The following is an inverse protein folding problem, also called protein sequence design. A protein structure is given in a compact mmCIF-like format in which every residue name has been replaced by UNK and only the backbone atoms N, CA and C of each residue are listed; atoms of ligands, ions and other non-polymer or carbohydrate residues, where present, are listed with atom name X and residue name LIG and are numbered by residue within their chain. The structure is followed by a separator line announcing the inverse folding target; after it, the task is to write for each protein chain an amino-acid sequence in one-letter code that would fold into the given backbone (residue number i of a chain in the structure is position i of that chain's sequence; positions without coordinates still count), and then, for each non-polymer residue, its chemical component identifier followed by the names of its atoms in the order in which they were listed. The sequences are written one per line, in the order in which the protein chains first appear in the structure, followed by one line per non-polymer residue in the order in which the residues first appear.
data_IF_641112885719
#
_entry.id   IF_641112885719
#
_cell.length_a   1.000
_cell.length_b   1.000
_cell.length_c   1.000
_cell.angle_alpha   90.00
_cell.angle_beta   90.00
_cell.angle_gamma   90.00
#
_symmetry.space_group_name_H-M   'P 1'
#
loop_
_entity.id
_entity.type
_entity.pdbx_description
1 polymer ?
#
# COMPACT_ATOMS: atom_id res chain seq x y z
N UNK A 1 -30.14 -6.05 -5.40
CA UNK A 1 -29.41 -5.69 -4.39
C UNK A 1 -30.38 -6.41 -3.10
N UNK A 2 -31.64 -6.64 -2.96
CA UNK A 2 -32.77 -7.16 -2.20
C UNK A 2 -31.95 -8.77 -1.72
N UNK A 3 -32.22 -8.86 -2.54
CA UNK A 3 -31.98 -11.10 -2.80
C UNK A 3 -30.27 -11.21 -2.25
N UNK A 4 -29.35 -9.56 -2.55
CA UNK A 4 -28.29 -10.35 -1.72
C UNK A 4 -27.99 -9.56 -0.83
N UNK A 5 -28.95 -9.19 -0.08
CA UNK A 5 -28.72 -8.82 1.36
C UNK A 5 -29.30 -9.69 2.21
N UNK A 6 -30.24 -10.34 1.31
CA UNK A 6 -30.70 -11.59 2.09
C UNK A 6 -30.61 -12.79 2.46
N UNK A 7 -29.33 -12.77 1.17
CA UNK A 7 -28.47 -14.05 1.10
C UNK A 7 -27.38 -13.69 2.13
N UNK A 8 -26.99 -12.51 2.10
CA UNK A 8 -25.83 -11.94 2.88
C UNK A 8 -26.45 -12.30 4.38
N UNK A 9 -27.88 -11.93 5.09
CA UNK A 9 -28.14 -12.13 6.51
C UNK A 9 -28.19 -13.34 6.73
N UNK A 10 -28.79 -14.25 6.08
CA UNK A 10 -28.93 -15.59 5.78
C UNK A 10 -27.60 -16.71 6.40
N UNK A 11 -26.49 -15.38 5.69
CA UNK A 11 -24.80 -16.55 5.73
C UNK A 11 -24.48 -15.96 6.76
N UNK A 12 -24.93 -14.81 7.38
CA UNK A 12 -24.15 -14.43 8.52
C UNK A 12 -23.90 -15.65 9.49
N UNK A 13 -24.75 -16.41 10.00
CA UNK A 13 -24.77 -17.37 11.29
C UNK A 13 -23.90 -18.11 10.56
N UNK A 14 -24.01 -19.03 9.89
CA UNK A 14 -22.77 -20.15 9.23
C UNK A 14 -21.27 -19.72 9.44
N UNK A 15 -21.11 -18.04 8.50
CA UNK A 15 -20.10 -17.29 8.48
C UNK A 15 -19.51 -17.36 9.97
N UNK A 16 -20.02 -16.77 11.28
CA UNK A 16 -19.81 -16.48 12.44
C UNK A 16 -19.38 -18.25 12.87
N UNK A 17 -20.27 -19.22 12.91
CA UNK A 17 -19.53 -20.42 13.30
C UNK A 17 -18.35 -21.05 12.76
N UNK A 18 -18.51 -20.85 11.15
CA UNK A 18 -16.84 -21.17 10.73
C UNK A 18 -15.85 -20.64 11.19
N UNK A 19 -16.02 -19.10 11.36
CA UNK A 19 -14.86 -18.57 11.54
C UNK A 19 -14.73 -18.64 12.98
N UNK A 20 -15.76 -19.36 13.62
CA UNK A 20 -14.88 -19.35 15.22
C UNK A 20 -14.52 -20.66 15.13
N UNK A 21 -14.95 -21.46 14.44
CA UNK A 21 -14.26 -23.17 14.48
C UNK A 21 -13.10 -23.02 14.08
N UNK A 22 -12.68 -22.96 12.81
CA UNK A 22 -11.51 -22.50 11.91
C UNK A 22 -10.33 -21.84 13.13
N UNK A 23 -11.05 -20.26 14.15
CA UNK A 23 -10.36 -20.17 14.87
C UNK A 23 -10.05 -20.96 16.17
N UNK A 24 -10.48 -21.55 16.37
CA UNK A 24 -10.34 -22.63 17.03
C UNK A 24 -9.24 -23.86 16.56
N UNK A 25 -9.36 -23.88 16.09
CA UNK A 25 -8.54 -25.24 14.88
C UNK A 25 -6.95 -24.94 14.80
N UNK A 26 -7.32 -22.91 14.30
CA UNK A 26 -5.53 -22.83 14.28
C UNK A 26 -5.27 -22.86 15.72
N UNK A 27 -6.21 -22.40 16.84
CA UNK A 27 -5.04 -22.16 18.04
C UNK A 27 -4.82 -23.78 18.44
N UNK A 28 -5.62 -24.72 18.44
CA UNK A 28 -5.15 -26.52 18.83
C UNK A 28 -4.30 -26.68 17.81
N UNK A 29 -3.72 -26.32 16.24
CA UNK A 29 -3.14 -26.76 15.96
C UNK A 29 -1.42 -26.03 16.08
N UNK A 30 -2.05 -24.93 16.06
CA UNK A 30 -0.53 -24.18 15.91
C UNK A 30 0.14 -24.26 17.63
N UNK A 31 -0.58 -23.65 18.58
CA UNK A 31 -0.24 -23.60 19.81
C UNK A 31 1.26 -24.76 20.29
N UNK A 32 0.83 -25.93 19.84
CA UNK A 32 2.41 -26.85 19.93
C UNK A 32 2.94 -26.87 18.83
N UNK A 33 3.19 -26.61 17.99
CA UNK A 33 3.75 -25.70 16.55
C UNK A 33 4.66 -24.62 17.13
N UNK A 34 3.56 -23.94 17.48
CA UNK A 34 4.77 -23.03 18.20
C UNK A 34 5.65 -22.84 19.32
N UNK A 35 5.08 -23.67 20.40
CA UNK A 35 5.30 -23.71 21.26
C UNK A 35 7.15 -24.99 20.97
N UNK A 36 6.97 -25.51 20.05
CA UNK A 36 8.04 -26.79 19.62
C UNK A 36 9.28 -25.98 18.80
N UNK A 37 9.03 -24.95 17.97
CA UNK A 37 9.67 -23.77 17.28
C UNK A 37 10.53 -23.12 18.26
N UNK A 38 9.65 -22.21 18.94
CA UNK A 38 10.12 -21.70 20.42
C UNK A 38 11.53 -22.30 21.20
N UNK A 39 11.00 -23.27 21.32
CA UNK A 39 12.10 -24.54 22.04
C UNK A 39 13.45 -24.86 21.18
N UNK A 40 13.54 -25.11 19.77
CA UNK A 40 14.11 -25.48 18.72
C UNK A 40 14.91 -23.91 18.55
N UNK A 41 14.64 -23.12 18.55
CA UNK A 41 15.50 -22.19 17.84
C UNK A 41 15.85 -20.90 18.97
N UNK A 42 15.45 -21.28 20.47
CA UNK A 42 15.58 -20.76 21.89
C UNK A 42 15.32 -19.48 21.69
N UNK A 43 14.10 -19.02 21.41
CA UNK A 43 13.40 -18.00 21.42
C UNK A 43 12.25 -17.67 22.69
N UNK A 44 12.76 -16.35 22.84
CA UNK A 44 11.56 -16.09 23.89
C UNK A 44 10.61 -14.89 23.30
N UNK A 45 9.16 -14.72 24.14
CA UNK A 45 8.20 -14.13 23.59
C UNK A 45 8.90 -12.71 23.33
N UNK A 46 9.87 -11.84 24.33
CA UNK A 46 10.61 -10.69 24.81
C UNK A 46 11.34 -10.53 22.98
N UNK A 47 11.75 -11.38 22.73
CA UNK A 47 12.50 -11.11 21.17
C UNK A 47 11.48 -11.28 20.50
N UNK A 48 10.92 -11.68 20.63
CA UNK A 48 9.56 -11.25 19.43
C UNK A 48 8.38 -10.06 19.65
N UNK A 49 8.91 -9.79 20.45
CA UNK A 49 8.18 -8.15 20.38
C UNK A 49 9.18 -7.44 19.82
N UNK A 50 10.48 -7.50 20.58
CA UNK A 50 11.49 -6.46 19.10
C UNK A 50 11.81 -6.65 18.22
N UNK A 51 11.67 -7.92 17.99
CA UNK A 51 11.60 -8.02 16.52
C UNK A 51 10.81 -7.49 15.83
N UNK A 52 9.16 -7.23 16.05
CA UNK A 52 8.15 -6.72 15.73
C UNK A 52 8.84 -5.20 15.42
N UNK A 53 9.35 -4.64 16.76
CA UNK A 53 9.50 -3.18 16.62
C UNK A 53 10.30 -3.01 15.50
N UNK A 54 11.25 -3.65 15.63
CA UNK A 54 12.42 -3.77 14.28
C UNK A 54 12.71 -3.69 13.24
N UNK A 55 11.84 -4.61 13.03
CA UNK A 55 11.14 -4.33 11.54
C UNK A 55 9.97 -3.29 11.49
N UNK A 56 9.56 -2.76 11.87
CA UNK A 56 8.56 -1.73 12.17
C UNK A 56 9.44 -0.21 11.64
N UNK A 57 10.29 -0.26 12.79
CA UNK A 57 11.54 0.80 12.49
C UNK A 57 12.63 0.62 11.29
N UNK A 58 12.79 -0.58 10.87
CA UNK A 58 13.32 -0.76 9.40
C UNK A 58 12.45 -0.27 8.35
N UNK A 59 11.39 -0.80 8.63
CA UNK A 59 10.27 -0.14 7.34
C UNK A 59 10.19 1.12 7.46
N UNK A 60 10.15 1.89 8.73
CA UNK A 60 9.94 3.43 8.47
C UNK A 60 11.48 4.43 8.43
N UNK A 61 12.43 3.60 8.44
CA UNK A 61 13.64 4.20 8.40
C UNK A 61 14.30 3.61 6.75
N UNK A 62 13.40 2.95 6.08
CA UNK A 62 13.91 2.46 4.26
C UNK A 62 13.72 3.73 3.56
N UNK A 63 14.74 3.96 3.01
CA UNK A 63 14.98 5.18 1.93
C UNK A 63 15.79 6.75 2.72
N UNK A 64 15.74 6.91 4.22
CA UNK A 64 16.38 7.89 4.85
C UNK A 64 18.16 7.75 4.65
N UNK A 65 18.49 8.99 3.93
CA UNK A 65 19.91 8.84 3.69
C UNK A 65 20.37 9.31 5.20
N UNK A 66 21.84 8.75 5.35
CA UNK A 66 22.52 9.44 6.33
C UNK A 66 22.71 10.21 6.54
N UNK A 67 23.11 11.78 7.54
CA UNK A 67 23.54 13.16 6.83
C UNK A 67 25.52 12.54 6.98
N UNK A 68 25.43 12.54 5.62
CA UNK A 68 26.71 13.15 4.99
C UNK A 68 26.35 14.44 5.13
N UNK A 69 27.78 15.21 5.51
CA UNK A 69 28.15 16.62 5.30
C UNK A 69 27.42 17.43 4.39
N UNK A 70 25.94 17.82 4.73
CA UNK A 70 24.93 18.16 3.46
C UNK A 70 25.18 19.18 2.79
N UNK A 71 26.54 20.42 3.33
CA UNK A 71 26.95 21.06 3.00
C UNK A 71 28.00 21.05 1.94
N UNK A 72 28.55 19.97 1.99
CA UNK A 72 29.73 19.88 0.65
C UNK A 72 28.86 19.17 0.12
N UNK A 73 28.60 18.20 -0.13
CA UNK A 73 27.38 17.88 -0.72
C UNK A 73 26.41 19.25 -2.30
N UNK A 74 25.75 19.35 -1.12
CA UNK A 74 25.09 21.10 -1.75
C UNK A 74 25.80 21.99 -2.56
N UNK A 75 27.30 22.45 -2.06
CA UNK A 75 28.54 23.23 -2.85
C UNK A 75 28.70 22.24 -4.03
N UNK A 76 28.84 21.06 -3.87
CA UNK A 76 29.71 20.13 -5.39
C UNK A 76 28.82 20.02 -6.61
N UNK A 77 27.32 20.08 -5.81
CA UNK A 77 26.08 19.47 -7.09
C UNK A 77 26.10 20.38 -8.15
N UNK A 78 25.83 21.74 -7.46
CA UNK A 78 25.94 22.84 -8.30
C UNK A 78 27.12 23.50 -9.08
N UNK A 79 28.49 22.75 -8.69
CA UNK A 79 29.58 22.47 -9.85
C UNK A 79 29.75 21.98 -11.00
N UNK A 80 28.72 20.66 -10.69
CA UNK A 80 28.43 19.79 -12.06
C UNK A 80 27.56 20.30 -12.98
N UNK A 81 26.83 21.36 -12.67
CA UNK A 81 25.97 21.87 -13.59
C UNK A 81 26.16 23.15 -14.62
N UNK A 82 27.59 24.24 -13.98
CA UNK A 82 27.35 25.22 -14.86
C UNK A 82 28.36 24.77 -15.95
N UNK A 83 29.00 23.85 -16.21
CA UNK A 83 29.51 23.21 -17.15
C UNK A 83 28.73 22.96 -18.74
N UNK A 84 27.50 22.22 -17.80
CA UNK A 84 26.51 21.61 -18.53
C UNK A 84 25.57 22.57 -18.68
N UNK A 85 25.30 23.33 -18.21
CA UNK A 85 24.90 24.71 -18.43
C UNK A 85 25.12 25.97 -19.29
N UNK A 86 26.87 25.86 -19.09
CA UNK A 86 27.09 26.86 -19.97
C UNK A 86 27.56 26.37 -21.50
N UNK A 87 27.88 25.17 -21.60
CA UNK A 87 27.91 24.49 -23.03
C UNK A 87 26.71 24.64 -23.57
N UNK A 88 25.20 24.00 -23.00
CA UNK A 88 23.97 24.45 -23.19
C UNK A 88 23.70 25.89 -23.74
N UNK A 89 24.12 26.58 -23.05
CA UNK A 89 23.91 28.24 -22.85
C UNK A 89 24.26 28.91 -24.53
N UNK A 90 26.44 27.76 -24.65
CA UNK A 90 26.79 28.05 -25.55
C UNK A 90 25.67 27.75 -26.91
N UNK A 91 25.17 26.31 -26.99
CA UNK A 91 25.00 25.89 -27.70
C UNK A 91 23.55 26.71 -28.41
N UNK A 92 22.85 26.70 -27.35
CA UNK A 92 21.48 27.90 -28.01
C UNK A 92 21.97 29.35 -28.09
N UNK A 93 23.28 30.05 -28.19
CA UNK A 93 23.59 31.40 -28.41
C UNK A 93 23.41 31.07 -29.79
N UNK A 94 24.57 30.05 -30.09
CA UNK A 94 25.23 29.84 -31.44
C UNK A 94 23.76 29.57 -32.18
N UNK A 95 23.00 28.61 -31.77
CA UNK A 95 21.74 28.62 -32.57
C UNK A 95 20.68 30.06 -32.77
N UNK A 96 20.63 30.58 -31.96
CA UNK A 96 20.24 31.74 -31.99
C UNK A 96 20.98 33.12 -32.80
N UNK A 97 21.84 32.94 -32.77
CA UNK A 97 23.24 33.74 -33.88
C UNK A 97 23.32 32.97 -35.18
N UNK A 98 22.91 32.37 -35.61
CA UNK A 98 22.95 31.33 -36.94
C UNK A 98 21.59 31.50 -37.52
N UNK A 99 20.84 31.63 -36.51
CA UNK A 99 19.27 31.93 -37.26
C UNK A 99 18.96 32.43 -38.47
N UNK A 100 18.68 32.21 -39.48
CA UNK A 100 18.53 33.13 -40.58
C UNK A 100 17.27 32.72 -41.04
N UNK A 101 16.15 33.92 -40.57
CA UNK A 101 14.54 33.76 -41.62
C UNK A 101 14.60 33.81 -42.79
N UNK A 102 14.10 32.99 -43.90
CA UNK A 102 13.46 32.78 -44.81
C UNK A 102 12.17 33.89 -45.24
N UNK A 103 13.01 34.59 -46.02
CA UNK A 103 11.96 36.22 -46.28
C UNK A 103 10.65 35.13 -46.94
N UNK A 104 9.50 35.28 -46.35
CA UNK A 104 8.63 34.90 -47.79
C UNK A 104 6.97 35.23 -46.97
N UNK A 105 6.04 35.50 -47.41
CA UNK A 105 4.89 36.65 -46.98
C UNK A 105 3.67 35.43 -46.58
N UNK A 106 3.95 34.31 -46.56
CA UNK A 106 3.44 32.72 -46.05
C UNK A 106 3.80 32.35 -44.72
N UNK A 107 5.12 33.01 -44.71
CA UNK A 107 5.82 32.00 -43.47
C UNK A 107 5.97 33.10 -41.53
N UNK A 108 5.75 34.33 -42.44
CA UNK A 108 6.35 34.96 -41.24
C UNK A 108 5.76 34.85 -39.83
N UNK A 109 4.36 34.66 -39.93
CA UNK A 109 3.80 34.28 -38.29
C UNK A 109 4.61 33.36 -37.58
N UNK A 110 4.92 32.35 -38.52
CA UNK A 110 5.54 31.44 -37.63
C UNK A 110 6.92 31.65 -37.47
N UNK A 111 8.06 32.25 -38.56
CA UNK A 111 9.39 32.34 -38.53
C UNK A 111 9.32 33.60 -37.18
N UNK A 112 8.15 34.25 -36.35
CA UNK A 112 8.58 35.28 -35.34
C UNK A 112 7.62 34.11 -34.22
N UNK A 113 7.39 33.51 -34.43
CA UNK A 113 7.27 32.47 -33.57
C UNK A 113 8.12 31.42 -33.17
N UNK A 114 8.97 30.79 -34.07
CA UNK A 114 10.11 30.11 -33.87
C UNK A 114 11.31 31.18 -33.38
N UNK A 115 11.60 32.30 -33.65
CA UNK A 115 12.41 33.20 -33.10
C UNK A 115 12.22 33.28 -32.06
N UNK A 116 11.19 33.71 -31.64
CA UNK A 116 10.91 34.11 -29.72
C UNK A 116 11.04 32.98 -28.90
N UNK A 117 10.77 31.65 -29.87
CA UNK A 117 11.62 30.78 -28.91
C UNK A 117 12.28 30.21 -28.50
N UNK A 118 13.34 30.81 -29.52
CA UNK A 118 14.52 30.43 -29.60
C UNK A 118 15.82 31.50 -28.68
N UNK A 119 14.96 32.44 -28.67
CA UNK A 119 15.41 33.53 -27.92
C UNK A 119 14.89 33.39 -26.01
N UNK A 120 13.45 32.93 -26.43
CA UNK A 120 13.43 32.37 -25.03
C UNK A 120 13.83 31.75 -24.41
N UNK A 121 14.39 30.42 -25.16
CA UNK A 121 15.36 29.53 -24.59
C UNK A 121 16.61 29.99 -23.92
N UNK A 122 17.15 30.60 -24.79
CA UNK A 122 19.33 31.54 -25.28
C UNK A 122 18.55 32.37 -23.70
N UNK A 123 17.85 33.27 -23.39
CA UNK A 123 17.61 33.93 -22.35
C UNK A 123 17.58 32.94 -21.13
N UNK A 124 16.63 31.90 -20.67
CA UNK A 124 16.94 30.86 -19.79
C UNK A 124 17.88 30.30 -19.43
N UNK A 125 18.56 29.88 -20.75
CA UNK A 125 19.81 29.32 -20.68
C UNK A 125 20.77 30.18 -19.75
N UNK A 126 20.79 31.74 -20.05
CA UNK A 126 21.49 32.69 -19.73
C UNK A 126 20.93 32.68 -18.39
N UNK A 127 20.29 33.09 -17.65
CA UNK A 127 19.62 33.75 -16.21
C UNK A 127 20.18 31.76 -15.24
N UNK A 128 19.89 31.01 -16.20
CA UNK A 128 20.12 29.84 -15.11
C UNK A 128 21.70 29.61 -15.06
N UNK A 129 22.71 29.77 -15.99
CA UNK A 129 23.81 30.06 -15.71
C UNK A 129 24.26 31.08 -14.49
N UNK A 130 23.77 32.22 -15.18
CA UNK A 130 23.88 33.51 -13.49
C UNK A 130 23.19 32.66 -12.64
N UNK A 131 21.92 32.32 -12.40
CA UNK A 131 22.04 31.69 -11.10
C UNK A 131 22.49 30.78 -10.32
N UNK A 132 22.70 29.69 -11.21
CA UNK A 132 24.17 28.92 -10.41
C UNK A 132 25.26 29.22 -10.14
N UNK A 133 25.68 30.00 -10.82
CA UNK A 133 27.44 31.29 -10.80
C UNK A 133 26.49 31.63 -8.75
N UNK A 134 25.62 32.56 -9.18
CA UNK A 134 25.11 33.15 -7.59
C UNK A 134 25.07 32.37 -6.41
N UNK A 135 24.00 31.39 -6.85
CA UNK A 135 24.37 30.32 -5.76
C UNK A 135 25.61 29.61 -5.03
N UNK A 136 26.37 29.18 -6.32
CA UNK A 136 27.91 28.77 -5.68
C UNK A 136 28.84 30.37 -5.23
N UNK A 137 28.46 31.48 -5.26
CA UNK A 137 29.29 32.73 -4.58
C UNK A 137 28.82 32.57 -3.02
N UNK A 138 27.23 32.29 -2.92
CA UNK A 138 26.83 32.59 -1.63
C UNK A 138 27.24 31.21 -0.71
N UNK A 139 27.13 30.19 -1.72
CA UNK A 139 27.60 28.27 -0.91
C UNK A 139 28.92 28.59 -0.67
N UNK A 140 30.00 29.25 -1.29
CA UNK A 140 31.53 29.41 -0.99
C UNK A 140 31.72 30.80 0.27
N UNK A 141 31.00 31.74 0.39
CA UNK A 141 30.87 32.45 1.88
C UNK A 141 30.53 31.82 2.76
N UNK A 142 29.40 30.87 2.74
CA UNK A 142 28.65 30.34 3.52
C UNK A 142 29.75 29.27 4.84
N UNK A 143 30.53 28.51 3.42
CA UNK A 143 31.23 27.15 3.65
C UNK A 143 33.12 28.03 3.95
N UNK A 144 33.45 29.18 3.97
CA UNK A 144 34.42 29.92 3.98
C UNK A 144 35.66 29.50 3.23
N UNK A 145 35.41 28.98 1.99
CA UNK A 145 36.03 27.85 1.21
C UNK A 145 36.60 29.09 0.31
N UNK A 146 37.85 29.17 0.19
CA UNK A 146 38.99 29.71 -0.53
C UNK A 146 40.03 28.41 -0.38
N UNK A 147 41.11 28.22 -2.02
CA UNK A 147 40.62 28.70 -3.04
C UNK A 147 39.18 28.23 -3.67
N UNK A 148 38.71 28.04 -4.94
CA UNK A 148 37.46 27.50 -5.77
C UNK A 148 38.11 25.96 -6.13
N UNK A 149 37.25 25.07 -5.54
CA UNK A 149 37.61 23.61 -5.58
C UNK A 149 37.75 23.39 -7.46
N UNK A 150 38.42 23.35 -7.70
CA UNK A 150 38.74 22.92 -9.18
C UNK A 150 38.98 21.35 -9.32
N UNK A 151 38.58 20.55 -10.38
CA UNK A 151 39.13 19.09 -10.42
C UNK A 151 39.93 18.51 -10.12
N UNK A 152 41.34 19.33 -10.41
CA UNK A 152 42.02 19.15 -9.48
C UNK A 152 42.80 18.67 -8.03
N UNK A 153 41.72 19.19 -7.46
CA UNK A 153 41.79 18.95 -5.60
C UNK A 153 41.05 17.66 -5.23
N UNK A 154 42.01 17.46 -4.91
CA UNK A 154 41.79 15.84 -3.82
C UNK A 154 39.97 16.19 -3.44
N UNK A 155 39.58 17.40 -2.55
CA UNK A 155 38.33 17.09 -1.97
C UNK A 155 37.43 16.89 -3.60
N UNK A 156 37.73 17.74 -4.23
CA UNK A 156 36.33 17.77 -5.17
C UNK A 156 36.28 16.11 -5.49
N UNK A 157 37.58 15.83 -6.06
CA UNK A 157 37.42 13.97 -6.41
C UNK A 157 37.03 13.23 -5.17
N UNK A 158 37.30 13.22 -4.08
CA UNK A 158 36.12 12.87 -2.89
C UNK A 158 34.97 13.07 -2.86
N UNK A 159 34.51 14.43 -3.44
CA UNK A 159 32.88 14.47 -3.18
C UNK A 159 32.55 13.85 -4.91
N UNK A 160 32.97 14.08 -5.55
CA UNK A 160 32.35 13.40 -6.32
C UNK A 160 32.62 11.80 -7.01
N UNK A 161 33.29 11.45 -5.72
CA UNK A 161 33.24 9.70 -6.15
C UNK A 161 32.01 9.50 -4.83
N UNK A 162 31.84 10.46 -4.15
CA UNK A 162 31.14 9.83 -2.64
C UNK A 162 29.36 10.35 -3.29
N UNK A 163 29.27 11.45 -4.94
CA UNK A 163 27.82 11.77 -5.29
C UNK A 163 27.59 10.47 -6.13
N UNK A 164 28.56 9.88 -6.64
CA UNK A 164 28.61 8.84 -7.85
C UNK A 164 27.97 7.40 -6.71
N UNK A 165 28.52 7.32 -5.61
CA UNK A 165 28.36 6.28 -4.57
C UNK A 165 26.86 6.73 -3.58
N UNK A 166 26.36 7.62 -4.03
CA UNK A 166 24.93 8.18 -3.35
C UNK A 166 24.12 8.12 -4.18
N UNK A 167 24.52 8.46 -6.02
CA UNK A 167 23.22 8.26 -6.24
C UNK A 167 23.02 7.00 -6.65
N UNK A 168 24.03 6.06 -6.85
CA UNK A 168 24.35 4.35 -6.62
C UNK A 168 23.21 3.94 -5.07
N UNK A 169 23.97 4.52 -4.20
CA UNK A 169 22.89 3.89 -3.22
C UNK A 169 21.20 4.43 -2.98
N UNK A 170 20.70 5.73 -3.23
CA UNK A 170 19.67 6.08 -3.79
C UNK A 170 18.89 5.19 -5.05
N UNK A 171 19.96 4.49 -5.87
CA UNK A 171 19.10 4.02 -6.52
C UNK A 171 18.58 2.74 -6.02
N UNK A 172 19.16 1.88 -5.63
CA UNK A 172 19.48 0.73 -4.51
C UNK A 172 18.41 0.79 -3.67
N UNK A 173 18.16 1.40 -3.00
CA UNK A 173 17.06 2.08 -2.22
C UNK A 173 15.60 1.87 -2.69
N UNK A 174 15.32 2.64 -3.64
CA UNK A 174 14.62 3.09 -4.48
C UNK A 174 14.08 1.77 -5.22
N UNK A 175 14.98 0.83 -5.41
CA UNK A 175 14.19 -0.49 -6.40
C UNK A 175 14.10 -1.74 -4.99
N UNK A 176 15.17 -1.60 -3.88
CA UNK A 176 14.57 -2.11 -2.98
C UNK A 176 13.28 -2.07 -2.47
N UNK A 177 12.73 -0.78 -1.83
CA UNK A 177 11.67 -0.35 -1.60
C UNK A 177 10.19 -0.95 -2.70
N UNK A 178 11.18 -0.27 -3.99
CA UNK A 178 9.75 -1.15 -5.42
C UNK A 178 9.30 -2.68 -5.24
N UNK A 179 10.26 -3.46 -5.23
CA UNK A 179 10.93 -5.02 -5.18
C UNK A 179 9.59 -5.48 -3.56
N UNK A 180 10.19 -4.64 -2.69
CA UNK A 180 9.56 -5.15 -1.44
C UNK A 180 7.69 -4.78 -1.58
N UNK A 181 7.51 -3.84 -1.75
CA UNK A 181 5.80 -3.51 -2.22
C UNK A 181 5.70 -4.11 -3.06
N UNK A 182 6.02 -4.88 -3.84
CA UNK A 182 5.56 -5.58 -5.61
C UNK A 182 5.43 -7.19 -4.81
N UNK A 183 6.51 -7.53 -3.85
CA UNK A 183 5.86 -8.67 -3.12
C UNK A 183 4.44 -8.51 -2.33
N UNK A 184 4.35 -7.55 -1.16
CA UNK A 184 3.37 -7.57 -0.09
C UNK A 184 2.44 -7.45 -1.39
N UNK A 185 2.03 -6.55 -2.69
CA UNK A 185 0.77 -7.12 -3.32
C UNK A 185 0.98 -8.26 -3.77
N UNK A 186 1.97 -8.88 -4.29
CA UNK A 186 1.83 -10.08 -5.11
C UNK A 186 0.93 -10.84 -3.75
N UNK A 187 1.65 -11.11 -2.72
CA UNK A 187 0.86 -12.01 -1.49
C UNK A 187 -0.69 -11.35 -1.50
N UNK A 188 -1.17 -10.18 -1.34
CA UNK A 188 -2.23 -9.90 -1.06
C UNK A 188 -3.34 -10.04 -2.62
N UNK A 189 -2.39 -10.76 -4.11
CA UNK A 189 -3.72 -11.20 -4.88
C UNK A 189 -3.73 -12.69 -4.54
N UNK A 190 -2.84 -13.43 -3.96
CA UNK A 190 -2.82 -14.49 -3.45
C UNK A 190 -3.18 -15.01 -2.41
N UNK A 191 -4.21 -14.27 -1.48
CA UNK A 191 -4.98 -14.19 -0.78
C UNK A 191 -6.75 -14.54 -1.15
N UNK A 192 -6.92 -15.64 -0.91
CA UNK A 192 -8.30 -15.79 -1.13
C UNK A 192 -9.26 -15.34 -0.63
N UNK A 193 -10.31 -15.00 -1.28
CA UNK A 193 -11.31 -13.82 -1.09
C UNK A 193 -11.60 -12.42 -2.00
N UNK A 194 -10.81 -12.09 -2.42
CA UNK A 194 -10.85 -11.04 -3.13
C UNK A 194 -12.03 -10.36 -4.24
N UNK A 195 -12.78 -10.37 -4.23
CA UNK A 195 -13.62 -9.55 -5.35
C UNK A 195 -13.16 -9.47 -6.61
N UNK A 196 -13.72 -9.59 -7.76
CA UNK A 196 -13.46 -9.72 -8.81
C UNK A 196 -12.75 -8.36 -9.22
N UNK A 197 -13.36 -7.25 -8.60
CA UNK A 197 -12.85 -5.86 -9.41
C UNK A 197 -11.51 -5.43 -8.00
N UNK A 198 -11.57 -6.18 -6.99
CA UNK A 198 -9.95 -6.22 -6.47
C UNK A 198 -9.12 -6.69 -6.85
N UNK A 199 -9.44 -7.83 -7.65
CA UNK A 199 -8.69 -8.82 -8.41
C UNK A 199 -8.07 -7.96 -9.59
N UNK A 200 -8.88 -7.32 -10.49
CA UNK A 200 -8.66 -6.43 -11.67
C UNK A 200 -7.75 -5.11 -11.39
N UNK A 201 -7.86 -4.72 -10.01
CA UNK A 201 -7.07 -3.52 -9.50
C UNK A 201 -5.95 -4.17 -8.99
N UNK A 202 -5.98 -5.07 -8.27
CA UNK A 202 -4.51 -5.50 -7.87
C UNK A 202 -3.53 -6.16 -9.26
N UNK A 203 -4.21 -6.77 -10.20
CA UNK A 203 -3.49 -6.57 -11.55
C UNK A 203 -2.80 -5.98 -12.20
N UNK A 204 -3.58 -4.83 -12.25
CA UNK A 204 -2.86 -3.55 -13.05
C UNK A 204 -2.05 -2.86 -12.83
N UNK A 205 -2.28 -2.40 -11.23
CA UNK A 205 -1.35 -1.90 -10.16
C UNK A 205 -0.14 -3.02 -9.96
N UNK A 206 -0.19 -4.22 -10.33
CA UNK A 206 1.00 -4.88 -10.27
C UNK A 206 1.94 -4.61 -11.55
N UNK A 207 1.27 -4.80 -12.66
CA UNK A 207 1.89 -4.50 -13.91
C UNK A 207 2.43 -3.34 -14.02
N UNK A 208 1.89 -2.12 -13.33
CA UNK A 208 2.37 -0.96 -13.23
C UNK A 208 3.52 -0.88 -12.53
N UNK A 209 3.73 -1.49 -11.04
CA UNK A 209 4.84 -1.74 -10.61
C UNK A 209 5.73 -2.42 -11.30
N UNK A 210 5.68 -3.35 -11.63
CA UNK A 210 6.92 -3.95 -12.78
C UNK A 210 7.31 -3.32 -13.65
N UNK A 211 6.90 -2.52 -14.35
CA UNK A 211 7.41 -1.52 -15.43
C UNK A 211 7.90 -0.18 -14.68
N UNK A 212 7.91 0.22 -13.78
CA UNK A 212 8.60 0.92 -12.32
C UNK A 212 9.60 0.52 -11.50
N UNK A 213 9.49 -1.12 -11.31
CA UNK A 213 11.02 -1.82 -11.04
C UNK A 213 11.93 -2.02 -12.42
N UNK A 214 11.44 -2.13 -13.67
CA UNK A 214 12.51 -2.13 -15.25
C UNK A 214 13.08 -0.74 -15.20
N UNK A 215 11.66 0.29 -14.48
CA UNK A 215 13.18 1.58 -15.18
C UNK A 215 13.71 1.64 -13.89
N UNK A 216 13.70 1.71 -12.38
CA UNK A 216 14.33 1.23 -11.53
C UNK A 216 15.60 0.49 -11.56
N UNK A 217 15.95 -0.74 -12.08
CA UNK A 217 16.62 -1.39 -12.45
C UNK A 217 17.42 -0.92 -13.28
N UNK A 218 16.80 -0.57 -14.87
CA UNK A 218 18.02 0.49 -15.62
C UNK A 218 18.78 1.51 -14.66
N UNK A 219 18.45 2.22 -14.04
CA UNK A 219 18.56 3.36 -13.03
C UNK A 219 19.75 2.59 -11.83
N UNK A 220 19.61 1.72 -11.64
CA UNK A 220 20.68 1.15 -10.61
C UNK A 220 21.49 0.24 -11.99
N UNK A 221 21.70 0.11 -12.74
CA UNK A 221 22.60 -0.68 -13.83
C UNK A 221 23.25 1.03 -14.56
N UNK A 222 22.97 1.75 -14.52
CA UNK A 222 23.47 3.22 -14.97
C UNK A 222 24.06 3.84 -13.62
N UNK A 223 23.88 3.63 -12.45
CA UNK A 223 24.34 4.29 -11.12
C UNK A 223 25.68 2.93 -11.28
N UNK A 224 25.68 2.17 -11.50
CA UNK A 224 26.49 1.05 -11.22
C UNK A 224 27.91 1.03 -12.25
N UNK A 225 27.40 1.51 -13.52
CA UNK A 225 28.30 1.54 -14.67
C UNK A 225 29.24 2.69 -13.99
N UNK A 226 28.77 4.10 -13.66
CA UNK A 226 29.62 4.89 -13.27
C UNK A 226 30.55 4.82 -11.91
N UNK A 227 30.45 3.81 -11.02
CA UNK A 227 31.34 3.57 -10.23
C UNK A 227 32.70 2.70 -10.20
N UNK A 228 33.48 3.40 -9.73
CA UNK A 228 35.04 2.44 -9.57
C UNK A 228 35.15 1.91 -8.37
N UNK A 229 35.61 0.46 -8.48
CA UNK A 229 34.99 -0.12 -9.78
C UNK A 229 33.70 -0.39 -9.74
N UNK A 230 33.84 -0.47 -11.14
CA UNK A 230 31.88 -0.76 -12.03
C UNK A 230 31.08 -1.75 -11.21
N UNK A 231 29.65 -1.94 -10.63
CA UNK A 231 29.51 -3.31 -10.40
C UNK A 231 28.57 -4.01 -11.53
N UNK A 232 28.62 -5.27 -11.31
CA UNK A 232 27.80 -6.39 -11.97
C UNK A 232 26.46 -6.13 -12.29
N UNK A 233 26.03 -5.76 -13.21
CA UNK A 233 24.82 -5.07 -14.00
C UNK A 233 23.67 -6.32 -13.68
N UNK A 234 22.82 -5.69 -13.07
CA UNK A 234 21.26 -6.65 -12.67
C UNK A 234 20.25 -6.61 -13.33
N UNK A 235 20.23 -8.71 -14.21
CA UNK A 235 19.00 -8.45 -15.10
C UNK A 235 18.17 -8.68 -14.55
N UNK A 236 16.59 -8.24 -15.36
CA UNK A 236 15.32 -8.00 -15.06
C UNK A 236 15.00 -9.44 -14.65
N UNK A 237 15.38 -10.52 -15.55
CA UNK A 237 14.82 -11.51 -15.14
C UNK A 237 15.21 -11.88 -14.14
N UNK A 238 16.29 -12.36 -13.65
CA UNK A 238 16.27 -12.34 -12.02
C UNK A 238 15.19 -11.31 -11.18
N UNK A 239 15.59 -10.51 -10.85
CA UNK A 239 14.35 -9.95 -10.18
C UNK A 239 13.11 -10.40 -10.64
N UNK A 240 12.44 -10.86 -11.34
CA UNK A 240 11.06 -11.04 -11.44
C UNK A 240 10.85 -12.95 -11.16
N UNK A 241 11.99 -13.23 -10.82
CA UNK A 241 11.99 -15.05 -9.89
C UNK A 241 11.86 -15.17 -8.56
N UNK A 242 12.35 -14.29 -8.12
CA UNK A 242 11.80 -13.65 -6.67
C UNK A 242 11.04 -13.90 -5.98
N UNK A 243 10.54 -15.05 -5.84
CA UNK A 243 9.25 -14.94 -4.79
C UNK A 243 9.44 -14.95 -2.86
N UNK A 244 10.99 -14.77 -2.24
CA UNK A 244 10.63 -14.73 -1.47
C UNK A 244 11.66 -13.69 -1.16
N UNK A 245 11.97 -12.29 -0.46
CA UNK A 245 12.97 -11.42 -0.27
C UNK A 245 14.42 -12.05 0.21
N UNK A 246 14.83 -12.75 0.60
CA UNK A 246 15.53 -13.40 1.32
C UNK A 246 16.97 -13.58 0.22
N UNK A 247 15.99 -14.76 -0.93
CA UNK A 247 16.86 -14.81 -2.49
C UNK A 247 17.31 -13.19 -2.93
N UNK A 248 17.04 -12.32 -2.44
CA UNK A 248 17.14 -10.55 -3.60
C UNK A 248 18.41 -10.34 -2.52
N UNK A 249 19.95 -11.06 -3.17
CA UNK A 249 21.32 -10.85 -2.83
C UNK A 249 21.34 -8.93 -2.80
N UNK A 250 20.74 -8.68 -3.84
CA UNK A 250 20.56 -7.14 -3.41
C UNK A 250 20.25 -6.22 -2.30
N UNK A 251 19.85 -7.35 -1.19
CA UNK A 251 19.50 -6.30 0.11
C UNK A 251 20.57 -6.55 0.86
N UNK A 252 21.93 -7.43 0.39
CA UNK A 252 22.89 -7.64 1.59
C UNK A 252 24.04 -6.11 1.05
N UNK A 253 23.64 -5.58 -0.17
CA UNK A 253 24.44 -4.20 -0.53
C UNK A 253 24.20 -3.15 0.22
N UNK A 254 23.09 -2.93 1.47
CA UNK A 254 22.31 -2.33 1.81
C UNK A 254 22.94 -1.63 3.29
N UNK A 255 22.58 -0.58 3.68
CA UNK A 255 23.07 0.21 4.40
C UNK A 255 22.91 -0.83 6.15
N UNK A 256 21.53 -1.30 5.64
CA UNK A 256 20.97 -1.84 6.53
C UNK A 256 20.69 -3.18 6.40
N UNK A 257 21.71 -4.29 5.81
CA UNK A 257 21.56 -5.59 5.51
C UNK A 257 20.63 -6.63 6.23
N UNK A 258 19.22 -6.68 5.84
CA UNK A 258 18.78 -7.37 6.66
C UNK A 258 19.19 -8.87 6.77
N UNK A 259 19.43 -9.41 6.11
CA UNK A 259 20.10 -10.44 5.95
C UNK A 259 21.20 -11.25 7.20
N UNK A 260 21.39 -10.01 7.89
CA UNK A 260 21.97 -9.97 9.40
C UNK A 260 20.89 -9.88 10.68
N UNK A 261 20.04 -9.42 10.34
CA UNK A 261 18.68 -9.66 11.14
C UNK A 261 18.33 -11.32 11.46
N UNK A 262 18.13 -11.04 12.89
CA UNK A 262 17.56 -12.39 13.01
C UNK A 262 16.40 -12.65 12.81
N UNK A 263 15.63 -11.89 13.12
CA UNK A 263 14.27 -12.15 12.31
C UNK A 263 14.05 -11.89 10.92
N UNK A 264 15.11 -11.63 10.53
CA UNK A 264 14.78 -12.34 8.59
C UNK A 264 15.65 -13.72 8.29
N UNK A 265 15.73 -14.60 9.60
CA UNK A 265 15.89 -15.87 9.25
C UNK A 265 14.54 -16.95 8.94
N UNK A 266 14.60 -17.88 7.41
CA UNK A 266 13.40 -18.27 7.44
C UNK A 266 12.43 -18.73 8.80
N UNK A 267 13.10 -19.74 9.11
CA UNK A 267 12.58 -20.31 10.29
C UNK A 267 12.42 -19.14 11.33
N UNK A 268 13.13 -18.17 11.55
CA UNK A 268 12.20 -17.06 12.83
C UNK A 268 11.27 -16.32 12.25
N UNK A 269 11.39 -16.00 10.91
CA UNK A 269 9.92 -15.39 10.36
C UNK A 269 8.99 -16.06 10.01
N UNK A 270 9.17 -17.35 9.88
CA UNK A 270 8.03 -18.90 9.82
C UNK A 270 7.13 -18.60 11.57
N UNK A 271 8.09 -18.77 12.70
CA UNK A 271 7.51 -18.75 13.84
C UNK A 271 6.93 -17.04 14.13
N UNK A 272 7.69 -16.44 14.01
CA UNK A 272 6.64 -14.86 13.56
C UNK A 272 5.09 -15.18 12.96
N UNK A 273 5.30 -15.52 11.91
CA UNK A 273 4.06 -15.18 11.08
C UNK A 273 3.04 -16.51 12.08
N UNK A 274 3.66 -17.38 12.51
CA UNK A 274 2.46 -18.47 13.25
C UNK A 274 2.08 -17.62 14.89
N UNK A 275 3.21 -17.28 15.46
CA UNK A 275 2.79 -16.57 16.50
C UNK A 275 1.56 -15.48 16.65
N UNK A 276 1.70 -14.35 15.01
CA UNK A 276 0.42 -13.83 14.61
C UNK A 276 -0.35 -13.53 14.44
N UNK A 277 -0.38 -15.23 13.57
CA UNK A 277 -1.76 -15.96 13.65
C UNK A 277 -2.89 -16.89 14.27
N UNK A 278 -1.74 -17.33 15.28
CA UNK A 278 -2.60 -17.53 16.73
C UNK A 278 -3.15 -15.86 17.34
N UNK A 279 -2.27 -15.34 17.43
CA UNK A 279 -2.65 -13.84 17.79
C UNK A 279 -3.93 -13.69 17.42
N UNK A 280 -3.68 -13.67 16.06
CA UNK A 280 -5.38 -13.24 15.33
C UNK A 280 -6.73 -14.21 15.89
N UNK A 281 -6.47 -15.61 15.92
CA UNK A 281 -7.28 -16.06 15.84
C UNK A 281 -7.92 -16.20 17.13
N UNK A 282 -6.83 -15.64 18.27
CA UNK A 282 -7.49 -15.29 19.80
C UNK A 282 -8.64 -14.01 19.48
N UNK A 283 -7.94 -13.50 19.02
CA UNK A 283 -8.67 -12.03 18.47
C UNK A 283 -10.48 -11.94 17.71
N UNK A 284 -9.91 -13.30 16.77
CA UNK A 284 -11.05 -13.74 16.32
C UNK A 284 -12.41 -14.52 16.58
N UNK A 285 -12.01 -14.83 17.70
CA UNK A 285 -13.05 -16.12 18.72
C UNK A 285 -13.17 -14.92 19.97
N UNK A 286 -12.89 -13.84 20.52
CA UNK A 286 -13.25 -12.70 21.11
C UNK A 286 -14.42 -11.64 19.94
N UNK A 287 -14.21 -11.78 18.86
CA UNK A 287 -14.87 -10.76 18.28
C UNK A 287 -15.90 -11.49 17.64
N UNK A 288 -16.10 -13.14 17.22
CA UNK A 288 -17.21 -14.03 17.12
C UNK A 288 -18.02 -14.39 18.08
N UNK A 289 -17.49 -14.08 19.68
CA UNK A 289 -18.61 -14.34 20.93
C UNK A 289 -19.21 -12.85 21.06
N UNK A 290 -18.39 -11.82 20.69
CA UNK A 290 -19.39 -10.72 20.50
C UNK A 290 -20.45 -10.21 19.62
N UNK A 291 -20.01 -11.04 17.99
CA UNK A 291 -20.97 -10.83 17.29
C UNK A 291 -22.12 -11.90 17.40
N UNK A 292 -22.09 -12.96 17.93
CA UNK A 292 -23.04 -13.95 18.13
C UNK A 292 -23.80 -13.20 18.90
N UNK A 293 -23.34 -12.84 20.02
CA UNK A 293 -24.23 -12.03 21.12
C UNK A 293 -25.39 -10.75 20.36
N UNK A 294 -24.64 -10.18 20.00
CA UNK A 294 -25.26 -8.84 19.08
C UNK A 294 -26.12 -9.48 18.06
N UNK A 295 -26.18 -10.90 17.35
CA UNK A 295 -26.74 -11.00 16.53
C UNK A 295 -28.14 -11.59 17.69
N UNK A 296 -27.90 -12.65 18.21
CA UNK A 296 -28.82 -12.73 19.34
C UNK A 296 -30.08 -11.42 19.89
N UNK A 297 -29.49 -10.84 20.45
CA UNK A 297 -29.95 -9.15 20.59
C UNK A 297 -30.47 -8.83 19.26
N UNK A 298 -30.07 -8.62 18.41
CA UNK A 298 -31.10 -8.22 17.16
C UNK A 298 -31.81 -8.68 16.49
N UNK A 299 -31.93 -10.13 16.69
CA UNK A 299 -33.13 -11.02 16.44
C UNK A 299 -34.11 -11.39 17.38
N UNK A 300 -33.83 -10.81 18.67
CA UNK A 300 -34.82 -11.00 19.80
C UNK A 300 -35.70 -9.42 19.67
N UNK A 301 -35.03 -8.47 20.08
CA UNK A 301 -35.09 -6.60 19.20
C UNK A 301 -36.22 -6.50 18.32
N UNK A 302 -35.88 -7.53 16.88
CA UNK A 302 -36.58 -7.28 15.73
C UNK A 302 -37.49 -8.44 16.23
N UNK A 303 -38.02 -9.39 16.91
CA UNK A 303 -38.99 -10.62 16.96
C UNK A 303 -40.04 -9.49 17.82
N UNK A 304 -39.85 -8.66 19.18
CA UNK A 304 -40.26 -7.67 19.86
C UNK A 304 -40.91 -6.46 18.25
N UNK A 305 -39.84 -6.42 17.77
CA UNK A 305 -40.55 -4.66 17.04
C UNK A 305 -41.20 -5.32 16.07
N UNK A 306 -41.76 -6.96 15.50
CA UNK A 306 -42.73 -7.36 14.57
C UNK A 306 -43.86 -7.73 15.04
N UNK A 307 -43.66 -8.24 16.63
CA UNK A 307 -44.91 -8.38 17.32
C UNK A 307 -45.65 -6.73 17.57
N UNK A 308 -45.30 -5.75 17.98
CA UNK A 308 -45.66 -4.64 18.44
C UNK A 308 -46.58 -4.31 17.16
N UNK A 309 -45.65 -4.10 15.94
CA UNK A 309 -46.29 -3.18 14.50
C UNK A 309 -46.93 -4.33 13.99
N UNK A 310 -47.12 -6.19 14.05
CA UNK A 310 -48.21 -6.02 13.66
C UNK A 310 -49.50 -6.19 14.41
N UNK A 311 -49.04 -5.97 15.89
CA UNK A 311 -50.20 -6.19 16.89
C UNK A 311 -51.23 -4.36 16.47
N UNK A 312 -50.45 -3.01 16.48
CA UNK A 312 -50.77 -1.82 16.13
C UNK A 312 -51.27 -1.74 14.29
N UNK A 313 -51.17 -2.84 13.54
CA UNK A 313 -51.25 -2.78 12.05
C UNK A 313 -52.99 -3.35 12.28
N UNK A 314 -53.24 -4.73 13.13
CA UNK A 314 -54.42 -5.17 13.30
C UNK A 314 -55.64 -4.51 14.28
N UNK A 315 -55.09 -3.98 14.71
CA UNK A 315 -55.69 -3.06 15.84
C UNK A 315 -56.57 -1.83 15.05
N UNK A 316 -55.75 -1.53 13.88
CA UNK A 316 -55.95 -0.16 13.52
C UNK A 316 -56.36 -1.00 12.01
N UNK A 317 -57.05 -2.39 11.92
CA UNK A 317 -57.38 -2.94 10.72
C UNK A 317 -57.04 -2.32 9.25
N UNK A 318 -55.61 -2.26 9.00
CA UNK A 318 -54.57 -1.76 8.36
C UNK A 318 -54.88 -2.48 6.94
N UNK A 319 -54.94 -2.28 5.95
CA UNK A 319 -54.91 -3.50 4.55
C UNK A 319 -53.08 -4.05 4.53
N UNK A 320 -52.41 -3.39 5.12
CA UNK A 320 -51.10 -3.40 5.07
C UNK A 320 -50.83 -4.80 6.24
N UNK A 321 -51.63 -4.67 7.11
CA UNK A 321 -51.46 -6.14 7.82
C UNK A 321 -50.84 -7.57 7.48
N UNK A 322 -51.85 -8.01 6.04
CA UNK A 322 -51.26 -9.11 5.42
C UNK A 322 -50.10 -9.25 4.89
N UNK A 323 -49.39 -7.94 3.88
CA UNK A 323 -48.07 -7.78 3.64
C UNK A 323 -47.14 -7.87 4.60
N UNK A 324 -47.66 -6.74 5.64
CA UNK A 324 -46.50 -7.28 6.56
C UNK A 324 -46.04 -8.36 7.16
N UNK A 325 -47.54 -8.86 7.67
CA UNK A 325 -47.44 -10.32 8.30
C UNK A 325 -46.54 -11.29 7.40
N UNK A 326 -46.48 -11.57 6.37
CA UNK A 326 -45.91 -12.16 5.26
C UNK A 326 -44.50 -12.06 4.94
N UNK A 327 -43.96 -10.54 5.30
CA UNK A 327 -42.79 -10.45 5.35
C UNK A 327 -42.14 -10.74 6.53
N UNK A 328 -42.69 -10.37 8.00
CA UNK A 328 -42.37 -11.11 9.24
C UNK A 328 -41.98 -12.29 9.29
N UNK A 329 -42.88 -13.06 8.55
CA UNK A 329 -43.11 -14.85 8.46
C UNK A 329 -42.21 -15.19 7.81
N UNK A 330 -41.76 -14.39 6.67
CA UNK A 330 -40.03 -14.41 6.11
C UNK A 330 -38.83 -14.29 7.05
N UNK A 331 -38.79 -13.05 7.55
CA UNK A 331 -37.43 -12.88 8.83
C UNK A 331 -37.40 -13.93 10.03
N UNK A 332 -38.68 -13.81 10.50
CA UNK A 332 -39.01 -14.71 11.48
C UNK A 332 -38.09 -16.55 10.94
N UNK A 333 -38.51 -17.34 9.83
CA UNK A 333 -37.42 -17.95 9.22
C UNK A 333 -35.95 -18.14 9.38
N UNK A 334 -36.08 -17.05 8.33
CA UNK A 334 -34.11 -16.52 8.78
C UNK A 334 -33.70 -16.36 9.96
N UNK A 335 -34.32 -16.21 10.69
CA UNK A 335 -33.67 -15.68 12.07
C UNK A 335 -33.89 -16.62 13.13
N UNK A 336 -34.73 -18.43 12.43
CA UNK A 336 -34.50 -18.95 13.47
C UNK A 336 -33.36 -20.30 12.93
N UNK A 337 -33.12 -20.35 11.71
CA UNK A 337 -32.23 -20.70 11.42
C UNK A 337 -30.27 -20.19 11.54
N UNK A 338 -31.09 -18.52 12.05
CA UNK A 338 -29.57 -18.01 12.40
C UNK A 338 -29.46 -18.18 13.51
N UNK A 339 -30.53 -18.32 15.07
CA UNK A 339 -30.28 -19.03 16.19
C UNK A 339 -29.90 -20.28 16.04
N UNK A 340 -30.43 -21.12 15.41
CA UNK A 340 -29.63 -22.75 15.31
C UNK A 340 -28.57 -22.77 15.39
N UNK A 341 -27.75 -21.26 14.40
CA UNK A 341 -25.91 -21.52 14.31
C UNK A 341 -25.52 -20.53 15.63
N UNK A 342 -26.64 -19.62 16.33
CA UNK A 342 -26.06 -19.47 17.44
C UNK A 342 -25.66 -19.94 18.34
N UNK A 343 -26.83 -21.17 18.68
CA UNK A 343 -26.86 -21.91 20.03
C UNK A 343 -25.73 -23.34 19.85
N UNK A 344 -25.07 -23.05 17.88
CA UNK A 344 -24.06 -24.39 18.18
C UNK A 344 -23.00 -23.64 18.67
N UNK A 345 -22.68 -22.53 18.19
CA UNK A 345 -21.47 -21.44 18.95
C UNK A 345 -21.39 -21.43 20.54
N UNK A 346 -23.07 -21.13 20.69
CA UNK A 346 -22.46 -21.43 22.56
C UNK A 346 -22.42 -22.86 23.05
N UNK A 347 -22.10 -23.92 22.61
CA UNK A 347 -22.22 -25.44 22.91
C UNK A 347 -20.53 -25.73 22.62
N UNK A 348 -20.01 -24.72 21.39
CA UNK A 348 -18.55 -25.60 21.49
C UNK A 348 -17.39 -24.96 22.77
N UNK A 349 -16.84 -25.74 22.93
CA UNK A 349 -16.23 -26.24 23.96
C UNK A 349 -15.02 -24.96 24.37
N UNK A 350 -14.43 -24.38 23.21
CA UNK A 350 -14.03 -22.74 23.73
C UNK A 350 -14.98 -21.92 23.90
N UNK A 351 -16.01 -21.58 23.78
CA UNK A 351 -17.24 -20.36 24.25
C UNK A 351 -16.88 -19.78 25.28
N UNK A 352 -16.29 -18.93 25.33
CA UNK A 352 -16.22 -17.98 27.35
C UNK A 352 -17.28 -17.42 27.30
N UNK A 353 -17.91 -16.93 26.53
CA UNK A 353 -18.73 -15.78 26.59
C UNK A 353 -20.60 -16.08 27.53
N UNK A 354 -21.11 -15.18 28.05
CA UNK A 354 -22.10 -14.94 27.88
C UNK A 354 -23.15 -15.86 27.20
N UNK A 355 -24.17 -16.89 27.46
CA UNK A 355 -25.34 -17.37 26.60
C UNK A 355 -26.49 -16.44 26.70
N UNK A 356 -27.25 -16.52 25.26
CA UNK A 356 -28.02 -15.09 25.58
C UNK A 356 -28.21 -14.05 24.82
N UNK A 357 -28.94 -13.32 24.72
CA UNK A 357 -29.60 -12.04 24.50
C UNK A 357 -28.73 -11.36 25.58
N UNK A 358 -27.89 -9.83 24.46
CA UNK A 358 -27.73 -8.99 25.17
C UNK A 358 -28.79 -8.06 25.34
N UNK A 359 -28.40 -6.72 25.89
CA UNK A 359 -29.43 -5.13 25.93
C UNK A 359 -29.12 -4.16 24.54
N UNK A 360 -29.43 -4.14 23.95
CA UNK A 360 -29.40 -3.26 22.87
C UNK A 360 -28.92 -1.50 23.54
N UNK A 361 -28.15 -1.02 23.40
CA UNK A 361 -28.22 0.32 23.82
C UNK A 361 -29.01 1.48 22.94
N UNK A 362 -29.59 2.10 23.28
CA UNK A 362 -30.54 3.26 22.61
C UNK A 362 -31.66 2.85 22.39
N UNK A 363 -32.42 1.74 22.86
CA UNK A 363 -33.91 1.52 22.36
C UNK A 363 -34.30 1.44 24.21
N UNK A 364 -35.05 2.96 23.88
CA UNK A 364 -35.78 3.36 24.94
C UNK A 364 -37.51 2.35 24.71
N UNK A 365 -37.64 1.43 25.68
CA UNK A 365 -39.30 1.11 25.69
C UNK A 365 -40.25 2.43 25.27
N UNK A 366 -41.07 1.99 24.43
CA UNK A 366 -42.30 3.51 24.23
C UNK A 366 -43.16 3.15 24.94
N UNK A 367 -42.99 4.04 26.41
CA UNK A 367 -44.15 4.26 27.28
C UNK A 367 -44.33 5.90 26.29
N UNK A 368 -45.29 5.82 25.91
CA UNK A 368 -45.96 7.31 25.38
C UNK A 368 -45.95 8.56 25.94
N UNK A 369 -45.36 9.52 25.21
CA UNK A 369 -46.12 10.81 25.14
C UNK A 369 -45.60 11.75 23.80
N UNK A 370 -46.65 12.31 23.26
CA UNK A 370 -46.11 12.89 22.45
C UNK A 370 -45.38 14.48 21.93
N UNK A 371 -44.93 14.91 20.96
CA UNK A 371 -44.80 15.81 20.28
C UNK A 371 -43.15 17.12 20.74
N UNK A 372 -42.22 16.35 19.65
CA UNK A 372 -41.66 17.96 18.84
C UNK A 372 -41.10 17.65 17.98
N UNK A 373 -41.65 18.10 16.68
CA UNK A 373 -41.31 18.44 15.22
C UNK A 373 -39.95 18.17 15.21
N UNK A 374 -39.22 17.89 14.18
CA UNK A 374 -37.78 18.41 13.79
C UNK A 374 -37.70 17.59 12.10
N UNK A 375 -37.73 18.65 10.88
CA UNK A 375 -37.17 18.41 10.18
C UNK A 375 -36.72 17.43 9.12
N UNK A 376 -36.82 17.38 7.69
CA UNK A 376 -36.03 16.46 7.37
C UNK A 376 -34.70 17.13 6.33
N UNK A 377 -33.39 15.94 6.89
CA UNK A 377 -32.24 16.44 6.32
C UNK A 377 -32.14 16.34 5.02
N UNK A 378 -31.45 17.65 4.28
CA UNK A 378 -31.15 17.53 2.85
C UNK A 378 -30.12 16.63 2.42
N UNK A 379 -30.76 16.03 1.24
CA UNK A 379 -29.59 15.48 0.52
C UNK A 379 -28.39 16.50 0.14
N UNK A 380 -27.42 15.64 0.78
CA UNK A 380 -26.32 15.93 0.01
C UNK A 380 -25.68 15.37 -1.36
N UNK A 381 -25.80 16.21 -2.16
CA UNK A 381 -24.87 15.35 -3.93
C UNK A 381 -23.76 14.96 -3.51
N UNK A 382 -23.69 13.68 -3.58
CA UNK A 382 -22.26 12.92 -3.88
C UNK A 382 -22.07 12.59 -5.05
N UNK A 383 -21.07 13.62 -5.79
CA UNK A 383 -20.48 13.74 -7.18
C UNK A 383 -20.36 12.26 -7.78
N UNK A 384 -20.92 11.71 -8.61
CA UNK A 384 -20.49 10.46 -9.36
C UNK A 384 -19.45 10.73 -10.07
N UNK A 385 -18.07 10.63 -10.14
CA UNK A 385 -17.00 10.82 -10.54
C UNK A 385 -16.98 9.30 -11.46
N UNK A 386 -17.23 9.11 -12.20
CA UNK A 386 -16.99 8.59 -13.92
C UNK A 386 -15.56 8.83 -13.77
N UNK A 387 -14.53 7.78 -13.61
CA UNK A 387 -13.57 7.52 -14.14
C UNK A 387 -13.86 6.62 -15.74
N UNK A 388 -12.88 6.98 -16.57
CA UNK A 388 -12.53 6.42 -17.59
C UNK A 388 -12.29 5.25 -18.08
N UNK A 389 -13.01 4.16 -18.32
CA UNK A 389 -11.97 3.43 -18.76
C UNK A 389 -11.21 2.87 -20.20
N UNK A 390 -9.77 3.70 -19.85
CA UNK A 390 -9.19 3.04 -20.83
C UNK A 390 -8.51 1.90 -20.87
N UNK A 391 -9.29 1.47 -21.84
CA UNK A 391 -8.46 -0.01 -22.50
C UNK A 391 -7.36 -0.24 -22.86
N UNK A 392 -6.25 -0.36 -21.67
CA UNK A 392 -4.87 -0.79 -22.11
C UNK A 392 -4.71 -2.35 -22.51
N UNK A 393 -5.77 -2.63 -23.51
CA UNK A 393 -5.10 -3.94 -23.84
C UNK A 393 -3.41 -4.38 -24.83
N UNK A 394 -2.62 -4.67 -23.56
CA UNK A 394 -1.40 -4.79 -23.65
C UNK A 394 -0.75 -6.05 -23.06
N UNK A 395 -0.64 -7.05 -23.55
CA UNK A 395 0.36 -8.30 -23.56
C UNK A 395 0.14 -9.20 -21.83
N UNK A 396 -1.33 -9.67 -22.20
CA UNK A 396 -1.82 -10.52 -21.06
C UNK A 396 -0.75 -12.01 -20.95
N UNK A 397 0.11 -12.28 -22.45
CA UNK A 397 0.94 -13.31 -22.22
C UNK A 397 1.92 -13.84 -21.52
N UNK A 398 2.93 -12.84 -21.01
CA UNK A 398 3.89 -12.78 -20.24
C UNK A 398 3.26 -12.51 -18.90
N UNK A 399 1.93 -12.29 -17.98
CA UNK A 399 2.18 -12.34 -16.79
C UNK A 399 1.27 -13.71 -16.75
N UNK A 400 0.05 -14.17 -18.02
CA UNK A 400 -0.40 -15.62 -17.71
C UNK A 400 1.37 -17.12 -17.66
N UNK A 401 2.06 -16.34 -17.91
CA UNK A 401 3.36 -17.50 -18.52
C UNK A 401 3.93 -17.44 -16.96
N UNK A 402 4.02 -16.07 -15.81
CA UNK A 402 4.33 -15.89 -14.71
C UNK A 402 3.43 -17.04 -13.49
N UNK A 403 2.36 -16.24 -13.85
CA UNK A 403 1.37 -16.93 -12.79
C UNK A 403 1.00 -18.39 -13.35
N UNK A 404 1.30 -18.71 -14.53
CA UNK A 404 1.27 -20.28 -14.45
C UNK A 404 2.45 -21.07 -14.19
N UNK A 405 3.70 -20.54 -14.51
CA UNK A 405 5.17 -20.94 -13.65
C UNK A 405 4.33 -21.15 -11.89
N UNK A 406 4.20 -20.60 -11.25
CA UNK A 406 3.53 -20.27 -10.06
C UNK A 406 2.88 -21.33 -9.14
N UNK A 407 1.72 -22.17 -10.23
CA UNK A 407 0.70 -23.09 -10.06
C UNK A 407 1.68 -24.65 -10.40
N UNK A 408 2.96 -25.02 -10.57
CA UNK A 408 3.57 -26.14 -10.43
C UNK A 408 4.86 -26.10 -10.03
N UNK A 409 4.27 -26.35 -8.65
CA UNK A 409 5.60 -26.26 -7.36
C UNK A 409 4.87 -26.83 -6.38
#
# INVERSE_FOLDING_TARGET
FKQWDEDKYLNLGTFILNNFTQAMDIIECNTPALKDAKKSLNISNKDMDSWKCEEAQFFATLGNEQPYDIRQVVYIEPLQDPRDAESKSTRVNTRFRTFIPVTGPKFYEKQVSDTRKIETECCHAIVKVEHITRELCELEVELEISPQLTPAHSKYQEVVNFLVERKYRRALDKLQKLVIQCLFKLHKLNLAQTGYKMRTHLSKSLQTRCKTIQKAVAAYNAATATLKPPRPPLEWSKVSHYDFLEEFNLLQDTWNDICKKRWSEPAVCKTIKLRCRLERAQEEIIWCTVKVRRLHTAIRDEASLFQDVLSELQAAKDPLYITAKDFVNRCLRVNLALLTCVHQVYELSGFTGSQGPGVCLGTTLPTGTNDSIMSPPQRSNESSDKEEDNDVQGNIGGIAEFVGGLTIA
#
